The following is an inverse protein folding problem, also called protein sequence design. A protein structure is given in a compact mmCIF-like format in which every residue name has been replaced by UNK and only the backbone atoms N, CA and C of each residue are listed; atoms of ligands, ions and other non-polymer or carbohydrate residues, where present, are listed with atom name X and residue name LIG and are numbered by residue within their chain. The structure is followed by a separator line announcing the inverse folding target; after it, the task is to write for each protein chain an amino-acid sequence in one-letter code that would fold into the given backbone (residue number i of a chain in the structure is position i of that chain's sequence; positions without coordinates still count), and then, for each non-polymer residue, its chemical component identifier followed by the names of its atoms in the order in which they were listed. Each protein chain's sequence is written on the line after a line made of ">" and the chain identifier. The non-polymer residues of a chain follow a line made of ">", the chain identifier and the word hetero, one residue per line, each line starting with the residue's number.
data_IF_271947668231
#
_entry.id   IF_271947668231
#
_cell.length_a   1.000
_cell.length_b   1.000
_cell.length_c   1.000
_cell.angle_alpha   90.00
_cell.angle_beta   90.00
_cell.angle_gamma   90.00
#
_symmetry.space_group_name_H-M   'P 1'
#
loop_
_entity.id
_entity.type
_entity.pdbx_description
1 polymer ?
#
# COMPACT_ATOMS: atom_id res chain seq x y z
N UNK A 1 -0.12 -25.86 -4.36
CA UNK A 1 0.76 -25.12 -3.72
C UNK A 1 0.90 -23.66 -3.94
N UNK A 2 -0.32 -22.56 -3.78
CA UNK A 2 -0.01 -21.18 -4.27
C UNK A 2 1.03 -20.74 -3.52
N UNK A 3 2.35 -20.66 -3.89
CA UNK A 3 3.65 -19.88 -3.55
C UNK A 3 2.28 -17.93 -3.84
N UNK A 4 2.15 -17.37 -3.06
CA UNK A 4 2.32 -16.42 -3.24
C UNK A 4 3.68 -15.51 -3.83
N UNK A 5 4.39 -15.27 -5.16
CA UNK A 5 5.29 -14.89 -5.38
C UNK A 5 4.60 -12.99 -5.40
N UNK A 6 5.39 -12.72 -4.15
CA UNK A 6 5.29 -11.25 -4.32
C UNK A 6 6.77 -10.62 -4.98
N UNK A 7 6.22 -10.24 -6.25
CA UNK A 7 7.28 -9.92 -7.11
C UNK A 7 8.49 -8.88 -6.19
N UNK A 8 9.06 -8.99 -6.29
CA UNK A 8 10.10 -7.84 -5.69
C UNK A 8 10.00 -6.44 -6.49
N UNK A 9 9.44 -6.02 -5.72
CA UNK A 9 9.43 -4.14 -6.10
C UNK A 9 10.38 -3.92 -6.02
N UNK A 10 11.05 -3.38 -7.03
CA UNK A 10 12.28 -2.63 -7.17
C UNK A 10 12.21 -1.05 -6.71
N UNK A 11 12.52 -1.07 -5.95
CA UNK A 11 12.92 0.28 -4.87
C UNK A 11 13.68 0.92 -6.09
N UNK A 12 12.97 1.85 -6.14
CA UNK A 12 14.06 3.51 -6.66
C UNK A 12 15.00 3.80 -5.59
N UNK A 13 16.08 4.59 -6.23
CA UNK A 13 16.51 4.99 -4.92
C UNK A 13 15.68 6.64 -4.37
N UNK A 14 14.72 6.87 -4.90
CA UNK A 14 13.96 7.90 -3.81
C UNK A 14 12.57 6.62 -3.19
N UNK A 15 12.55 5.47 -2.71
CA UNK A 15 11.55 4.68 -2.24
C UNK A 15 9.98 4.49 -2.22
N UNK A 16 10.04 5.33 -3.36
CA UNK A 16 8.16 5.08 -3.76
C UNK A 16 7.48 4.36 -5.30
N UNK A 17 6.84 3.24 -4.27
CA UNK A 17 6.27 1.93 -5.29
C UNK A 17 5.14 2.91 -5.92
N UNK A 18 4.67 2.63 -6.98
CA UNK A 18 3.57 2.82 -7.85
C UNK A 18 2.27 2.98 -7.45
N UNK A 19 1.39 1.57 -6.23
CA UNK A 19 0.29 1.65 -6.17
C UNK A 19 0.34 2.88 -4.68
N UNK A 20 1.47 3.47 -4.50
CA UNK A 20 0.65 4.09 -3.46
C UNK A 20 0.72 6.34 -3.37
N UNK A 21 1.18 6.45 -5.04
CA UNK A 21 0.55 7.39 -5.38
C UNK A 21 -1.03 7.67 -5.23
N UNK A 22 -1.39 6.75 -5.72
CA UNK A 22 -3.11 6.71 -5.35
C UNK A 22 -3.59 6.91 -3.66
N UNK A 23 -3.01 5.79 -2.95
CA UNK A 23 -3.48 6.10 -1.53
C UNK A 23 -2.62 7.37 -0.92
N UNK A 24 -2.45 8.30 -1.24
CA UNK A 24 -1.68 9.46 -1.36
C UNK A 24 -2.90 10.42 -1.94
N UNK A 25 -3.32 10.22 -3.20
CA UNK A 25 -4.09 10.98 -3.79
C UNK A 25 -5.70 10.53 -3.79
N UNK A 26 -5.63 9.53 -2.60
CA UNK A 26 -7.38 9.76 -2.25
C UNK A 26 -7.23 9.85 -0.47
N UNK A 27 -6.30 9.79 0.47
CA UNK A 27 -6.04 10.78 1.73
C UNK A 27 -6.69 12.03 1.14
N UNK A 28 -5.98 12.75 0.46
CA UNK A 28 -5.97 14.02 0.10
C UNK A 28 -7.78 14.56 -0.85
N UNK A 29 -8.07 13.68 -1.21
CA UNK A 29 -9.36 13.92 -0.68
C UNK A 29 -10.35 13.70 0.21
N UNK A 30 -9.87 13.15 1.45
CA UNK A 30 -10.54 13.20 2.99
C UNK A 30 -10.18 14.04 3.77
N UNK A 31 -8.59 14.47 3.40
CA UNK A 31 -7.83 15.66 4.46
C UNK A 31 -8.60 17.30 3.81
N UNK A 32 -9.80 17.44 4.81
CA UNK A 32 -9.21 18.77 5.03
C UNK A 32 -7.90 19.00 5.45
N UNK A 33 -7.21 19.56 4.82
CA UNK A 33 -5.80 20.15 4.80
C UNK A 33 -5.35 19.95 6.44
N UNK A 34 -4.80 18.36 6.77
CA UNK A 34 -4.31 18.42 8.36
C UNK A 34 -2.97 19.29 8.23
N UNK A 35 -3.06 20.39 8.68
CA UNK A 35 -1.78 21.55 8.38
C UNK A 35 -0.67 20.80 9.25
N UNK A 36 0.73 20.30 8.45
CA UNK A 36 1.63 20.06 8.34
C UNK A 36 2.50 20.85 9.70
N UNK A 37 1.11 20.63 10.90
CA UNK A 37 1.61 21.16 11.77
C UNK A 37 3.49 20.90 12.20
N UNK A 38 4.39 21.31 11.80
CA UNK A 38 5.98 21.31 12.85
C UNK A 38 5.51 21.42 14.10
N UNK A 39 5.17 20.30 14.74
CA UNK A 39 4.64 19.79 16.06
C UNK A 39 5.87 19.75 16.81
N UNK A 40 6.31 20.59 17.25
CA UNK A 40 6.69 21.09 18.59
C UNK A 40 6.85 19.89 19.57
N UNK A 41 6.57 18.30 19.22
CA UNK A 41 6.74 17.09 19.78
C UNK A 41 8.67 17.33 20.12
N UNK A 42 9.06 17.88 21.13
CA UNK A 42 10.55 18.02 21.85
C UNK A 42 11.28 17.30 20.95
N UNK A 43 12.04 18.35 20.56
CA UNK A 43 13.60 17.68 19.94
C UNK A 43 14.10 17.01 21.19
N UNK A 44 13.91 17.32 22.27
CA UNK A 44 14.95 16.67 23.40
C UNK A 44 14.34 15.23 24.10
N UNK A 45 12.99 14.61 22.92
CA UNK A 45 12.86 13.07 23.68
C UNK A 45 13.81 12.40 22.74
N UNK A 46 13.47 13.07 21.20
CA UNK A 46 13.98 12.28 20.30
C UNK A 46 15.57 12.40 20.23
N UNK A 47 16.28 13.20 20.24
CA UNK A 47 17.37 13.57 20.79
C UNK A 47 17.93 12.36 22.02
N UNK A 48 17.46 12.21 22.59
CA UNK A 48 17.80 11.54 24.10
C UNK A 48 17.23 9.78 23.36
N UNK A 49 16.60 9.33 22.56
CA UNK A 49 16.25 8.29 22.02
C UNK A 49 17.65 7.83 21.43
N UNK A 50 17.82 8.63 20.74
CA UNK A 50 18.66 8.40 19.16
C UNK A 50 20.40 8.40 19.84
N UNK A 51 20.62 9.69 20.60
CA UNK A 51 21.83 10.07 20.98
C UNK A 51 22.41 11.03 19.68
N UNK A 52 21.52 11.13 18.59
CA UNK A 52 22.15 12.12 17.84
C UNK A 52 21.07 13.17 17.50
N UNK A 53 21.55 14.63 16.56
CA UNK A 53 20.86 15.96 16.49
C UNK A 53 19.67 14.87 15.55
N UNK A 54 18.42 15.82 15.46
CA UNK A 54 17.53 15.20 14.92
C UNK A 54 17.50 15.31 13.48
N UNK A 55 18.10 16.55 12.71
CA UNK A 55 18.64 17.02 11.84
C UNK A 55 19.17 15.46 10.95
N UNK A 56 19.82 14.91 11.55
CA UNK A 56 20.30 13.28 11.42
C UNK A 56 18.98 11.86 10.45
N UNK A 57 17.96 12.50 10.76
CA UNK A 57 16.64 11.26 11.11
C UNK A 57 16.43 11.82 9.62
N UNK A 58 15.71 10.89 9.16
CA UNK A 58 15.27 11.35 7.41
C UNK A 58 13.41 11.73 8.08
N UNK A 59 12.95 12.31 7.00
CA UNK A 59 11.56 12.87 7.33
C UNK A 59 10.89 11.55 7.70
N UNK A 60 10.54 10.53 6.93
CA UNK A 60 10.24 9.09 7.34
C UNK A 60 10.38 8.94 8.84
N UNK A 61 11.29 8.84 9.04
CA UNK A 61 11.82 8.40 10.86
C UNK A 61 11.05 9.32 11.59
N UNK A 62 11.21 10.55 11.43
CA UNK A 62 10.83 11.47 12.24
C UNK A 62 9.21 11.42 12.75
N UNK A 63 8.59 11.33 11.36
CA UNK A 63 7.14 10.99 10.85
C UNK A 63 6.54 10.10 12.16
N UNK A 64 7.30 8.74 11.60
CA UNK A 64 7.19 7.46 12.15
C UNK A 64 6.95 7.71 13.69
N UNK A 65 8.20 8.64 14.17
CA UNK A 65 8.19 8.43 16.09
C UNK A 65 7.21 9.03 16.57
N UNK A 66 7.09 10.64 15.93
CA UNK A 66 6.08 11.23 16.22
C UNK A 66 4.62 10.92 16.09
N UNK A 67 4.12 10.02 14.98
CA UNK A 67 3.11 9.04 14.94
C UNK A 67 3.17 7.97 16.49
N UNK A 68 4.09 7.22 16.78
CA UNK A 68 4.26 6.51 18.00
C UNK A 68 4.05 6.57 18.98
N UNK A 69 4.62 8.48 19.19
CA UNK A 69 4.36 8.71 20.58
C UNK A 69 3.23 9.35 20.56
N UNK A 70 2.54 9.95 19.73
CA UNK A 70 0.86 10.17 19.54
C UNK A 70 -0.12 9.34 19.78
N UNK A 71 -0.23 8.40 19.04
CA UNK A 71 -0.70 6.78 19.47
C UNK A 71 -0.12 6.44 20.48
N UNK A 72 0.73 6.71 21.20
CA UNK A 72 0.96 5.61 22.95
C UNK A 72 -0.01 6.06 24.10
N UNK A 73 -0.14 7.75 23.72
CA UNK A 73 -1.27 8.32 24.41
C UNK A 73 -2.66 8.28 24.53
N UNK A 74 -2.99 7.55 23.30
CA UNK A 74 -4.29 6.98 22.97
C UNK A 74 -5.16 5.91 23.27
N UNK A 75 -6.22 5.63 23.33
CA UNK A 75 -6.81 4.36 23.59
C UNK A 75 -6.54 3.80 22.33
N UNK A 76 -6.23 2.26 22.01
CA UNK A 76 -6.34 1.41 20.86
C UNK A 76 -7.69 1.64 20.21
N UNK A 77 -8.94 1.62 20.36
CA UNK A 77 -9.62 2.03 19.57
C UNK A 77 -9.93 3.24 18.88
N UNK A 78 -9.32 4.14 19.69
CA UNK A 78 -9.87 5.98 19.15
C UNK A 78 -8.34 5.99 18.43
N UNK A 79 -7.33 5.40 17.50
CA UNK A 79 -5.90 5.84 16.98
C UNK A 79 -6.40 5.88 15.64
N UNK A 80 -5.52 7.22 15.37
CA UNK A 80 -5.85 7.50 13.60
C UNK A 80 -4.27 7.56 13.36
N UNK A 81 -4.28 7.24 12.22
CA UNK A 81 -2.62 6.71 11.49
C UNK A 81 -2.70 7.28 10.35
N UNK A 82 -1.61 8.24 10.34
CA UNK A 82 -0.62 9.10 8.82
C UNK A 82 -1.17 8.12 8.01
N UNK A 83 -1.33 8.76 6.67
CA UNK A 83 -1.48 7.76 5.72
C UNK A 83 -0.37 7.13 4.95
N UNK A 84 0.81 7.51 5.75
CA UNK A 84 2.43 6.89 5.40
C UNK A 84 2.49 5.54 6.30
N UNK A 85 1.87 5.67 6.92
CA UNK A 85 2.05 4.69 8.25
C UNK A 85 1.02 3.69 8.11
N UNK A 86 -0.05 4.21 7.61
CA UNK A 86 -0.71 2.98 6.71
C UNK A 86 -0.20 2.51 5.31
N UNK A 87 0.82 2.87 4.73
CA UNK A 87 1.25 2.42 3.54
C UNK A 87 2.42 1.67 3.60
N UNK A 88 3.17 2.33 4.84
CA UNK A 88 4.35 1.09 5.42
C UNK A 88 3.72 -0.20 5.87
N UNK A 89 2.66 -0.18 6.59
CA UNK A 89 1.96 -1.34 7.29
C UNK A 89 1.48 -1.99 6.05
N UNK A 90 0.97 -1.57 5.47
CA UNK A 90 0.19 -2.65 4.27
C UNK A 90 1.35 -3.43 3.56
N UNK A 91 2.75 -2.94 3.22
CA UNK A 91 4.19 -3.08 2.48
C UNK A 91 4.49 -4.22 3.73
N UNK A 92 4.23 -3.97 4.77
CA UNK A 92 4.70 -5.10 5.97
C UNK A 92 4.08 -5.98 5.97
N UNK A 93 2.79 -6.05 5.95
CA UNK A 93 1.74 -7.05 5.78
C UNK A 93 2.20 -7.85 4.49
N UNK A 94 2.11 -7.36 3.34
CA UNK A 94 2.05 -8.01 2.21
C UNK A 94 3.72 -8.59 2.04
N UNK A 95 4.82 -8.25 3.00
CA UNK A 95 5.49 -9.27 2.95
C UNK A 95 5.88 -10.45 3.84
N UNK A 96 5.66 -10.46 5.32
CA UNK A 96 4.69 -11.00 5.94
C UNK A 96 3.90 -10.96 6.66
N UNK A 97 2.78 -11.49 6.64
CA UNK A 97 0.98 -11.30 7.69
C UNK A 97 1.75 -12.09 9.23
N UNK A 98 2.36 -12.70 9.21
CA UNK A 98 3.07 -13.48 10.49
C UNK A 98 4.08 -12.81 10.90
N UNK A 99 4.85 -11.99 10.69
CA UNK A 99 5.58 -11.12 11.36
C UNK A 99 4.75 -10.02 11.61
N UNK A 100 3.55 -9.08 11.13
CA UNK A 100 2.92 -8.58 11.13
C UNK A 100 2.17 -8.66 12.70
N UNK A 101 1.29 -9.57 12.46
CA UNK A 101 0.73 -10.13 13.73
C UNK A 101 1.32 -10.45 15.02
N UNK A 102 2.71 -10.85 15.03
CA UNK A 102 3.67 -10.41 15.98
C UNK A 102 4.04 -9.61 16.65
N UNK A 103 4.55 -8.60 15.59
CA UNK A 103 4.81 -7.07 16.27
C UNK A 103 4.08 -6.32 16.95
N UNK A 104 2.80 -6.63 15.85
CA UNK A 104 1.48 -5.70 16.67
C UNK A 104 1.09 -6.63 17.34
N UNK A 105 1.21 -8.16 18.33
CA UNK A 105 0.32 -7.93 19.33
C UNK A 105 1.58 -8.39 20.69
N UNK A 106 2.79 -8.16 20.34
CA UNK A 106 3.49 -7.91 21.09
C UNK A 106 3.55 -6.66 21.99
N UNK A 107 3.37 -5.78 21.14
CA UNK A 107 2.37 -4.32 21.89
C UNK A 107 4.23 -3.24 21.61
N UNK A 108 5.02 -3.94 20.69
CA UNK A 108 6.28 -2.95 20.91
C UNK A 108 5.90 -1.67 19.86
N UNK A 109 5.41 -1.38 18.76
CA UNK A 109 4.74 -0.56 17.47
C UNK A 109 3.22 -0.75 18.24
N UNK A 110 3.04 0.65 17.86
CA UNK A 110 1.33 1.24 17.66
C UNK A 110 1.06 1.22 16.47
N UNK A 111 0.93 -0.33 15.59
CA UNK A 111 0.32 -0.49 14.06
C UNK A 111 -1.21 -0.39 13.71
N UNK A 112 -1.97 0.34 12.59
CA UNK A 112 -3.15 -0.06 11.89
C UNK A 112 -3.64 -1.63 12.71
N UNK A 113 -4.47 -1.94 12.57
CA UNK A 113 -5.40 -2.90 11.97
C UNK A 113 -5.58 -4.19 11.06
N UNK A 114 -5.10 -5.37 11.34
CA UNK A 114 -5.40 -6.04 9.79
C UNK A 114 -6.43 -5.98 9.40
N UNK A 115 -7.71 -5.56 9.70
CA UNK A 115 -9.26 -5.06 9.00
C UNK A 115 -8.62 -3.48 8.57
N UNK A 116 -8.06 -2.63 9.16
CA UNK A 116 -7.98 -1.46 8.67
C UNK A 116 -6.97 -1.66 7.27
N UNK A 117 -5.88 -2.18 7.29
CA UNK A 117 -5.20 -2.87 6.18
C UNK A 117 -6.06 -3.29 5.11
N UNK A 118 -6.79 -4.33 5.51
CA UNK A 118 -8.09 -4.66 4.38
C UNK A 118 -8.62 -3.82 3.87
N UNK A 119 -9.14 -2.72 4.52
CA UNK A 119 -9.97 -1.60 4.57
C UNK A 119 -9.32 -0.66 3.13
N UNK A 120 -7.58 -0.52 3.20
CA UNK A 120 -6.89 0.63 2.79
C UNK A 120 -6.74 -0.43 1.13
N UNK A 121 -6.62 -1.43 1.94
CA UNK A 121 -5.99 -2.29 0.62
C UNK A 121 -7.36 -2.84 -0.59
N UNK A 122 -8.46 -2.72 -0.46
CA UNK A 122 -9.51 -3.36 -0.66
C UNK A 122 -10.53 -2.32 -1.34
N UNK A 123 -9.88 -1.31 -1.13
CA UNK A 123 -10.16 0.60 -2.04
C UNK A 123 -10.03 0.54 -3.49
N UNK A 124 -9.36 -0.10 -3.84
CA UNK A 124 -9.00 -0.84 -5.31
C UNK A 124 -9.63 -1.94 -6.11
N UNK A 125 -10.57 -1.58 -6.66
CA UNK A 125 -11.19 -2.98 -7.78
C UNK A 125 -10.67 -3.30 -8.35
N UNK A 126 -9.88 -4.21 -8.87
CA UNK A 126 -9.13 -4.68 -9.90
C UNK A 126 -9.98 -5.01 -10.98
N UNK A 127 -10.11 -4.29 -12.36
CA UNK A 127 -11.47 -4.73 -13.40
C UNK A 127 -10.80 -5.36 -14.43
N UNK A 128 -11.36 -5.95 -15.19
CA UNK A 128 -10.31 -6.82 -16.18
C UNK A 128 -10.07 -5.84 -17.44
N UNK A 129 -9.27 -6.30 -17.98
CA UNK A 129 -8.82 -5.51 -19.01
C UNK A 129 -7.54 -4.62 -18.74
N UNK A 130 -7.39 -3.32 -19.80
CA UNK A 130 -6.33 -2.60 -19.33
C UNK A 130 -6.42 -1.63 -18.24
N UNK A 131 -5.57 -1.72 -17.30
CA UNK A 131 -5.34 -0.70 -16.63
C UNK A 131 -5.12 0.68 -16.61
N UNK A 132 -6.30 1.66 -17.08
CA UNK A 132 -6.02 2.66 -17.15
C UNK A 132 -5.05 3.77 -16.25
N UNK A 133 -5.55 3.52 -14.77
CA UNK A 133 -4.61 4.06 -13.71
C UNK A 133 -3.05 4.06 -14.09
N UNK A 134 -2.75 2.20 -14.36
CA UNK A 134 -1.25 2.05 -15.16
C UNK A 134 -1.02 3.21 -16.15
N UNK A 135 -1.46 3.64 -17.17
CA UNK A 135 -1.42 3.96 -18.61
C UNK A 135 -1.30 5.33 -18.14
N UNK A 136 -2.43 6.29 -17.53
CA UNK A 136 -2.44 7.77 -17.01
C UNK A 136 -0.83 7.93 -16.25
N UNK A 137 -0.08 7.21 -15.70
CA UNK A 137 1.26 7.07 -14.86
C UNK A 137 2.16 7.07 -15.54
N UNK A 138 2.66 6.13 -16.79
CA UNK A 138 3.00 5.64 -17.77
C UNK A 138 3.33 7.34 -18.71
N UNK A 139 2.13 7.91 -18.92
CA UNK A 139 1.96 9.23 -19.46
C UNK A 139 3.05 10.14 -18.64
N UNK A 140 2.69 10.22 -17.41
CA UNK A 140 3.46 11.28 -16.84
C UNK A 140 5.00 11.00 -16.89
N UNK A 141 5.06 9.65 -16.41
CA UNK A 141 6.46 9.29 -16.34
C UNK A 141 7.15 9.79 -17.67
N UNK A 142 6.52 9.69 -19.02
CA UNK A 142 7.04 9.57 -20.20
C UNK A 142 7.31 11.68 -20.68
N UNK A 143 6.33 12.05 -19.63
CA UNK A 143 6.48 13.60 -19.54
C UNK A 143 7.78 14.36 -19.13
N UNK A 144 8.51 13.63 -17.72
CA UNK A 144 9.49 14.04 -17.22
C UNK A 144 10.59 13.33 -17.79
N UNK A 145 10.51 12.47 -19.26
CA UNK A 145 11.70 11.99 -19.71
C UNK A 145 11.45 11.91 -21.80
N UNK A 146 12.51 12.75 -21.86
CA UNK A 146 13.04 12.39 -23.34
C UNK A 146 12.55 11.17 -24.09
N UNK A 147 13.34 10.34 -23.91
CA UNK A 147 12.34 9.02 -24.10
C UNK A 147 13.45 7.75 -23.38
N UNK A 148 11.94 6.71 -23.16
CA UNK A 148 11.97 5.61 -22.48
C UNK A 148 11.16 4.44 -23.58
N UNK A 149 12.27 3.58 -23.78
CA UNK A 149 12.06 2.33 -24.87
C UNK A 149 11.99 1.51 -23.60
N UNK A 150 10.35 0.79 -23.77
CA UNK A 150 9.44 0.38 -23.29
C UNK A 150 9.27 -1.31 -24.35
N UNK A 151 9.49 -2.35 -23.56
CA UNK A 151 8.90 -3.73 -23.85
C UNK A 151 8.02 -4.36 -22.90
N UNK A 152 6.85 -4.78 -23.68
CA UNK A 152 5.61 -5.42 -23.23
C UNK A 152 5.87 -6.83 -23.44
N UNK A 153 5.61 -7.55 -22.58
CA UNK A 153 5.67 -8.99 -22.35
C UNK A 153 4.09 -10.13 -21.77
N UNK A 154 3.63 -10.28 -22.59
CA UNK A 154 2.44 -10.89 -21.98
C UNK A 154 2.73 -12.31 -22.03
N UNK A 155 2.25 -12.82 -20.70
CA UNK A 155 2.66 -14.36 -20.41
C UNK A 155 0.68 -14.86 -19.79
N UNK A 156 0.23 -16.42 -20.23
CA UNK A 156 -0.69 -16.53 -19.84
C UNK A 156 -0.27 -17.68 -18.69
N UNK A 157 -1.53 -17.64 -17.85
CA UNK A 157 -1.32 -18.37 -16.59
C UNK A 157 -2.53 -19.12 -16.16
N UNK A 158 -2.22 -20.62 -16.11
CA UNK A 158 -3.08 -21.31 -15.71
C UNK A 158 -4.08 -21.45 -14.37
N UNK A 159 -5.14 -20.92 -14.30
CA UNK A 159 -5.95 -20.95 -13.16
C UNK A 159 -6.58 -21.90 -12.97
N UNK A 160 -7.51 -22.21 -11.51
CA UNK A 160 -8.38 -23.11 -11.25
C UNK A 160 -9.63 -22.61 -11.72
N UNK A 161 -10.45 -23.13 -11.90
CA UNK A 161 -11.74 -22.92 -12.63
C UNK A 161 -12.88 -23.29 -11.63
N UNK A 162 -12.75 -21.96 -10.99
CA UNK A 162 -14.06 -21.67 -10.23
C UNK A 162 -14.67 -20.52 -10.14
N UNK A 163 -15.77 -20.38 -9.48
CA UNK A 163 -17.12 -19.66 -9.48
C UNK A 163 -16.73 -18.79 -8.15
N UNK A 164 -16.76 -17.26 -7.94
CA UNK A 164 -16.79 -16.86 -6.85
C UNK A 164 -17.98 -15.82 -6.15
N UNK A 165 -18.74 -15.78 -5.52
CA UNK A 165 -19.61 -15.01 -5.14
C UNK A 165 -19.00 -14.09 -3.67
N UNK A 166 -19.12 -12.46 -4.52
CA UNK A 166 -18.64 -11.88 -2.80
C UNK A 166 -19.59 -10.31 -3.90
N UNK A 167 -19.94 -9.91 -2.67
CA UNK A 167 -20.41 -8.65 -2.15
C UNK A 167 -21.57 -8.44 -3.67
N UNK A 168 -22.71 -9.41 -3.86
CA UNK A 168 -23.91 -9.79 -5.13
C UNK A 168 -23.39 -9.94 -6.12
N UNK A 169 -22.10 -9.85 -6.51
CA UNK A 169 -21.53 -10.26 -7.62
C UNK A 169 -20.87 -11.76 -8.39
N UNK A 170 -21.01 -13.05 -8.96
CA UNK A 170 -20.22 -13.84 -9.16
C UNK A 170 -19.49 -13.73 -10.57
N UNK A 171 -18.16 -13.69 -10.16
CA UNK A 171 -17.01 -13.77 -10.90
C UNK A 171 -16.23 -14.97 -10.99
N UNK A 172 -15.97 -15.28 -12.25
CA UNK A 172 -15.08 -16.54 -13.05
C UNK A 172 -15.40 -17.14 -14.32
N UNK A 173 -16.35 -16.30 -15.14
CA UNK A 173 -16.74 -16.43 -16.36
C UNK A 173 -15.38 -15.97 -17.69
N UNK A 174 -15.46 -16.57 -18.53
CA UNK A 174 -14.60 -15.53 -19.61
C UNK A 174 -15.99 -14.89 -20.26
N UNK A 175 -15.30 -13.89 -20.60
CA UNK A 175 -16.19 -12.69 -21.08
C UNK A 175 -15.97 -13.04 -22.68
N UNK A 176 -16.75 -13.84 -23.53
CA UNK A 176 -16.66 -14.21 -24.61
C UNK A 176 -17.76 -13.71 -25.69
N UNK A 177 -18.08 -13.88 -26.65
CA UNK A 177 -18.97 -13.39 -27.62
C UNK A 177 -20.23 -14.54 -27.94
N UNK A 178 -20.20 -15.68 -27.30
CA UNK A 178 -20.41 -16.92 -27.66
C UNK A 178 -21.17 -17.69 -26.49
N UNK A 179 -20.54 -17.97 -25.75
CA UNK A 179 -20.54 -19.10 -24.52
C UNK A 179 -20.02 -17.95 -23.02
N UNK A 180 -21.11 -18.92 -22.12
CA UNK A 180 -20.24 -18.74 -20.69
C UNK A 180 -19.58 -19.54 -19.86
N UNK A 181 -18.32 -19.75 -20.58
CA UNK A 181 -17.36 -20.56 -19.89
C UNK A 181 -16.25 -20.06 -18.69
N UNK A 182 -16.47 -21.14 -17.99
CA UNK A 182 -15.74 -21.24 -16.55
C UNK A 182 -13.78 -20.29 -16.98
N UNK A 183 -13.12 -19.33 -16.37
CA UNK A 183 -12.29 -19.14 -16.76
C UNK A 183 -11.07 -20.17 -16.05
N UNK A 184 -10.35 -20.60 -17.07
CA UNK A 184 -9.24 -21.32 -17.12
C UNK A 184 -8.15 -20.75 -17.05
N UNK A 185 -7.68 -19.70 -17.45
CA UNK A 185 -6.19 -19.27 -18.03
C UNK A 185 -6.65 -17.48 -17.82
N UNK A 186 -5.71 -16.75 -16.97
CA UNK A 186 -5.40 -15.23 -16.93
C UNK A 186 -3.77 -14.98 -18.06
N UNK A 187 -4.26 -13.41 -18.27
CA UNK A 187 -3.41 -12.94 -19.08
C UNK A 187 -2.67 -12.49 -18.20
N UNK A 188 -1.02 -12.17 -18.07
CA UNK A 188 0.08 -11.69 -16.68
C UNK A 188 1.19 -11.04 -17.58
#
# INVERSE_FOLDING_TARGET
>A
MIVWYYRRLYLDPAGCCVECEIINNQATKSSEDVPCSTSTVGDKTMMKLFGRDVSTLNEWQILFFQEQIKNAKVDPKGRKFHPDMIRWSIELYARSPAAYHHIRNSDVLFLPSPATISKYRNNFKATPGINEMALEELDRIMEENESLPVYITVDEMKIRENLVYQNGEISGFVLGWETNEIATHIIG
#
